data_IF_854372486350
#
_entry.id   IF_854372486350
#
_cell.length_a   1.000
_cell.length_b   1.000
_cell.length_c   1.000
_cell.angle_alpha   90.00
_cell.angle_beta   90.00
_cell.angle_gamma   90.00
#
_symmetry.space_group_name_H-M   'P 1'
#
loop_
_entity.id
_entity.type
_entity.pdbx_description
1 polymer ?
#
# COMPACT_ATOMS: atom_id res chain seq x y z
N UNK A 1 -11.99 10.04 -21.43
CA UNK A 1 -10.66 10.74 -21.15
C UNK A 1 -9.43 9.68 -20.23
N UNK A 2 -8.73 9.63 -20.87
CA UNK A 2 -7.45 8.88 -20.34
C UNK A 2 -6.86 9.71 -18.81
N UNK A 3 -6.54 9.45 -17.89
CA UNK A 3 -5.77 10.00 -16.96
C UNK A 3 -4.03 10.81 -16.94
N UNK A 4 -3.71 11.92 -17.20
CA UNK A 4 -2.75 11.78 -17.51
C UNK A 4 -1.88 11.61 -17.19
N UNK A 5 -1.68 11.08 -15.97
CA UNK A 5 -0.60 10.46 -15.21
C UNK A 5 -0.81 9.12 -15.25
N UNK A 6 -1.56 8.42 -16.55
CA UNK A 6 -1.62 7.01 -16.35
C UNK A 6 -0.01 6.28 -17.24
N UNK A 7 0.88 7.19 -17.87
CA UNK A 7 1.59 7.04 -18.93
C UNK A 7 2.83 6.13 -18.10
N UNK A 8 3.29 6.61 -16.84
CA UNK A 8 4.18 6.22 -15.91
C UNK A 8 3.92 6.33 -14.44
N UNK A 9 3.29 5.11 -14.31
CA UNK A 9 3.26 5.25 -12.88
C UNK A 9 4.53 4.33 -12.43
N UNK A 10 4.77 5.27 -11.45
CA UNK A 10 6.36 4.85 -10.75
C UNK A 10 6.14 4.74 -9.47
N UNK A 11 6.46 3.09 -8.90
CA UNK A 11 6.06 2.63 -7.72
C UNK A 11 7.89 2.71 -7.04
N UNK A 12 8.30 3.45 -5.71
CA UNK A 12 8.86 2.46 -5.10
C UNK A 12 9.18 1.43 -5.00
N UNK A 13 10.51 0.73 -4.11
CA UNK A 13 10.40 -0.36 -3.57
C UNK A 13 9.94 -0.74 -2.81
N UNK A 14 9.42 -2.02 -2.01
CA UNK A 14 8.92 -2.36 -1.35
C UNK A 14 9.67 -2.32 0.34
N UNK A 15 9.26 -1.54 1.38
CA UNK A 15 10.18 -2.08 2.19
C UNK A 15 9.01 -2.68 3.64
N UNK A 16 9.81 -3.49 4.58
CA UNK A 16 8.80 -3.98 5.62
C UNK A 16 9.70 -2.90 7.15
N UNK A 17 8.12 -2.83 7.38
CA UNK A 17 8.52 -2.10 8.98
C UNK A 17 7.84 -2.28 10.19
N UNK A 18 7.97 -2.76 11.21
CA UNK A 18 7.61 -3.49 12.08
C UNK A 18 6.33 -4.39 11.80
N UNK A 19 5.39 -4.44 11.38
CA UNK A 19 3.57 -5.35 11.35
C UNK A 19 3.72 -5.33 10.02
N UNK A 20 4.35 -4.18 9.19
CA UNK A 20 3.32 -4.19 7.80
C UNK A 20 4.69 -3.20 6.80
N UNK A 21 4.22 -4.12 5.11
CA UNK A 21 4.77 -3.47 4.43
C UNK A 21 4.58 -2.57 3.75
N UNK A 22 5.39 -1.67 3.26
CA UNK A 22 5.25 0.21 2.80
C UNK A 22 5.72 -0.15 1.31
N UNK A 23 4.67 1.04 0.79
CA UNK A 23 5.69 1.31 -0.84
C UNK A 23 4.90 2.74 -0.86
N UNK A 24 6.09 3.55 -1.76
CA UNK A 24 4.55 4.73 -2.23
C UNK A 24 4.86 5.14 -3.48
N UNK A 25 4.12 5.91 -4.11
CA UNK A 25 3.85 6.05 -6.01
C UNK A 25 3.76 7.31 -5.87
N UNK A 26 4.28 8.11 -6.66
CA UNK A 26 3.72 9.73 -7.33
C UNK A 26 2.54 9.67 -7.75
N UNK A 27 1.97 10.83 -7.24
CA UNK A 27 0.35 11.21 -7.12
C UNK A 27 -0.10 12.41 -6.31
N UNK A 28 -1.55 12.99 -6.33
CA UNK A 28 -1.56 14.08 -5.76
C UNK A 28 -3.11 13.53 -5.33
N UNK A 29 -2.98 13.53 -4.21
CA UNK A 29 -4.46 13.12 -3.88
C UNK A 29 -4.63 13.32 -2.26
N UNK A 30 -5.72 13.61 -0.86
CA UNK A 30 -6.02 13.50 0.01
C UNK A 30 -6.17 12.13 0.53
N UNK A 31 -6.20 11.75 1.51
CA UNK A 31 -6.60 10.30 2.01
C UNK A 31 -8.27 9.68 1.08
N UNK A 32 -7.03 8.87 0.34
CA UNK A 32 -8.22 7.96 -0.65
C UNK A 32 -8.52 6.44 -0.20
N UNK A 33 -9.50 6.28 -0.39
CA UNK A 33 -10.23 4.71 -0.50
C UNK A 33 -9.39 3.52 -1.53
N UNK A 34 -8.99 2.59 -1.45
CA UNK A 34 -9.10 1.35 -2.09
C UNK A 34 -9.87 1.21 -3.64
N UNK A 35 -11.13 1.81 -3.62
CA UNK A 35 -11.77 2.14 -4.59
C UNK A 35 -11.10 3.27 -5.31
N UNK A 36 -11.12 4.41 -5.05
CA UNK A 36 -10.93 5.40 -5.54
C UNK A 36 -9.44 5.44 -6.05
N UNK A 37 -8.08 5.39 -5.43
CA UNK A 37 -6.85 5.14 -5.96
C UNK A 37 -7.12 4.08 -6.96
N UNK A 38 -7.59 3.12 -7.05
CA UNK A 38 -7.85 2.18 -8.19
C UNK A 38 -8.92 2.87 -9.80
N UNK A 39 -9.84 3.64 -9.02
CA UNK A 39 -10.74 3.89 -10.09
C UNK A 39 -10.84 5.03 -11.16
N UNK A 40 -10.28 6.17 -9.95
CA UNK A 40 -9.77 7.58 -10.51
C UNK A 40 -8.65 7.54 -10.63
N UNK A 41 -7.29 6.96 -9.80
CA UNK A 41 -5.92 7.61 -10.30
C UNK A 41 -5.26 6.50 -11.19
N UNK A 42 -6.30 5.25 -11.17
CA UNK A 42 -5.96 4.20 -12.15
C UNK A 42 -4.38 3.66 -11.39
N UNK A 43 -4.19 3.39 -10.28
CA UNK A 43 -3.26 2.70 -9.51
C UNK A 43 -3.57 1.37 -9.83
N UNK A 44 -2.51 0.72 -9.67
CA UNK A 44 -2.44 -1.35 -10.04
C UNK A 44 -1.33 -1.47 -9.04
N UNK A 45 -2.28 -2.00 -7.67
CA UNK A 45 -1.29 -3.04 -6.68
C UNK A 45 -1.99 -4.00 -6.76
N UNK A 46 -1.68 -5.17 -5.94
CA UNK A 46 -1.92 -6.01 -5.28
C UNK A 46 -3.21 -5.30 -4.36
N UNK A 47 -4.00 -6.76 -3.82
CA UNK A 47 -4.99 -6.25 -2.89
C UNK A 47 -4.28 -6.21 -1.43
N UNK A 48 -4.71 -5.52 -0.66
CA UNK A 48 -4.93 -5.02 0.97
C UNK A 48 -4.08 -3.86 0.89
N UNK A 49 -4.10 -2.98 -0.06
CA UNK A 49 -2.52 -1.63 0.14
C UNK A 49 -3.88 -0.77 0.60
N UNK A 50 -3.37 0.27 1.82
CA UNK A 50 -4.36 0.90 2.35
C UNK A 50 -3.47 2.25 2.68
N UNK A 51 -3.87 3.64 1.20
CA UNK A 51 -3.57 4.88 1.46
C UNK A 51 -3.71 5.19 2.90
N UNK A 52 -2.65 5.37 3.73
CA UNK A 52 -2.50 5.27 5.09
C UNK A 52 -2.62 6.92 5.52
N UNK A 53 -1.32 7.57 5.19
CA UNK A 53 -0.51 8.88 5.32
C UNK A 53 -1.16 10.21 4.21
N UNK A 54 -1.03 11.02 4.81
CA UNK A 54 -1.64 12.42 3.56
C UNK A 54 -0.09 12.50 4.31
N UNK A 55 0.67 13.13 3.45
CA UNK A 55 2.40 13.66 3.36
C UNK A 55 2.45 14.96 3.26
N UNK A 56 1.72 15.92 4.28
CA UNK A 56 2.06 17.29 4.10
C UNK A 56 3.41 17.92 3.32
N UNK A 57 4.36 16.92 3.58
CA UNK A 57 5.98 18.01 3.59
C UNK A 57 6.15 17.46 1.94
N UNK A 58 5.51 16.50 1.62
CA UNK A 58 5.64 16.15 -0.58
C UNK A 58 4.20 15.75 -0.85
N UNK A 59 3.09 16.92 -0.91
CA UNK A 59 2.45 16.19 -1.45
C UNK A 59 1.81 15.41 -2.93
N UNK A 60 2.88 15.48 -3.53
CA UNK A 60 3.25 14.57 -4.48
C UNK A 60 3.50 13.44 -4.77
N UNK A 61 3.32 12.54 -2.94
CA UNK A 61 3.51 11.51 -2.88
C UNK A 61 2.60 10.87 -2.31
N UNK A 62 2.01 9.35 -2.56
CA UNK A 62 0.86 8.54 -2.22
C UNK A 62 1.38 7.82 -1.33
N UNK A 63 1.33 7.18 0.04
CA UNK A 63 2.09 6.22 1.03
C UNK A 63 0.82 4.71 1.08
N UNK A 64 1.49 4.09 1.20
CA UNK A 64 0.74 2.70 0.93
C UNK A 64 1.75 1.87 2.29
N UNK A 65 0.50 1.43 2.69
CA UNK A 65 0.90 0.67 3.40
C UNK A 65 0.12 -0.95 3.65
N UNK A 66 0.27 -2.13 4.05
CA UNK A 66 -0.36 -3.34 4.21
C UNK A 66 0.34 -3.96 5.37
N UNK A 67 -0.43 -5.33 6.05
CA UNK A 67 -0.21 -5.84 7.03
C UNK A 67 0.72 -6.86 6.33
N UNK A 68 2.03 -7.30 6.85
CA UNK A 68 2.79 -9.02 6.26
C UNK A 68 1.75 -9.75 6.59
N UNK A 69 2.25 -10.58 5.39
CA UNK A 69 1.84 -11.87 5.02
C UNK A 69 -0.12 -11.40 4.74
N UNK A 70 -0.22 -10.57 4.23
CA UNK A 70 -1.27 -9.84 3.28
C UNK A 70 -1.37 -11.30 1.85
N UNK A 71 -2.42 -12.00 1.68
CA UNK A 71 -2.21 -12.49 0.63
C UNK A 71 -2.41 -11.35 -0.50
N UNK A 72 -1.65 -11.63 -1.54
CA UNK A 72 -2.16 -10.61 -2.98
C UNK A 72 -3.41 -10.37 -3.94
N UNK A 73 -4.16 -11.53 -3.65
CA UNK A 73 -5.41 -11.76 -4.30
C UNK A 73 -6.71 -11.64 -3.87
N UNK A 74 -6.61 -12.26 -2.22
CA UNK A 74 -7.79 -11.67 -1.00
C UNK A 74 -7.73 -10.42 -0.53
N UNK A 75 -6.57 -9.72 -0.31
CA UNK A 75 -6.13 -8.72 0.85
C UNK A 75 -5.96 -9.02 2.28
N UNK A 76 -6.26 -10.67 2.40
CA UNK A 76 -6.55 -10.90 3.87
C UNK A 76 -5.16 -11.23 4.40
N UNK A 77 -5.26 -11.13 6.07
CA UNK A 77 -3.55 -11.61 6.41
C UNK A 77 -3.81 -12.92 6.70
N UNK A 78 -2.93 -13.84 6.70
CA UNK A 78 -2.99 -15.52 7.01
C UNK A 78 -2.21 -14.98 8.30
N UNK A 79 -2.82 -15.71 9.03
CA UNK A 79 -3.01 -15.66 10.57
C UNK A 79 -1.49 -17.00 11.02
N UNK A 80 -0.84 -17.72 9.96
CA UNK A 80 0.08 -18.50 10.19
C UNK A 80 1.44 -17.75 10.42
N UNK A 81 1.50 -16.66 10.18
CA UNK A 81 2.76 -15.86 10.15
C UNK A 81 3.32 -15.52 11.87
N UNK A 82 1.72 -15.26 12.63
CA UNK A 82 1.43 -14.68 14.18
C UNK A 82 2.32 -15.08 14.85
N UNK A 83 1.66 -16.94 14.51
CA UNK A 83 2.09 -17.80 15.46
C UNK A 83 3.88 -17.91 15.76
N UNK A 84 4.90 -17.72 15.07
CA UNK A 84 6.37 -17.82 15.03
C UNK A 84 6.89 -16.80 16.19
N UNK A 85 6.41 -15.76 16.07
CA UNK A 85 6.98 -14.33 17.30
C UNK A 85 6.66 -14.92 19.03
N UNK A 86 5.70 -15.45 18.76
CA UNK A 86 5.56 -16.02 20.55
C UNK A 86 6.27 -17.16 21.14
N UNK A 87 6.78 -18.13 19.75
CA UNK A 87 7.63 -19.04 20.11
C UNK A 87 9.24 -18.85 20.34
N UNK A 88 9.72 -17.53 20.15
CA UNK A 88 10.74 -16.74 20.09
C UNK A 88 11.47 -16.16 21.47
N UNK A 89 10.21 -16.30 22.75
CA UNK A 89 10.18 -15.31 23.71
C UNK A 89 9.55 -16.46 24.85
N UNK A 90 10.32 -17.99 24.50
CA UNK A 90 9.84 -18.63 25.99
C UNK A 90 11.63 -19.31 26.02
#
# INVERSE_FOLDING_TARGET
MRSPYAEEVEYSEKFNMDTHEYRATRGNGQLISEEEWRHVLGLQMSRGWVHFLDWKKEPWVLCFRRPQGTNPQTGKVDNKSTENVNQMNK
#
